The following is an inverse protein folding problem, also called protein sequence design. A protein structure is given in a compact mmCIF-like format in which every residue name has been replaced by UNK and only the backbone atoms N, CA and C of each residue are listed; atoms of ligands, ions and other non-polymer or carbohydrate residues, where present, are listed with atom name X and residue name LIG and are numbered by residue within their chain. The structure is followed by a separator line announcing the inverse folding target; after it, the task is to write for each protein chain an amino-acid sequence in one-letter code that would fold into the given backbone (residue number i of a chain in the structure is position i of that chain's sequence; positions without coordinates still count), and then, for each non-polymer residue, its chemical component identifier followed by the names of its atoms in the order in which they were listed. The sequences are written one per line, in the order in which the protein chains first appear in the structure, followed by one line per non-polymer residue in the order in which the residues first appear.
data_IF_145521110554
#
_entry.id   IF_145521110554
#
_cell.length_a   1.000
_cell.length_b   1.000
_cell.length_c   1.000
_cell.angle_alpha   90.00
_cell.angle_beta   90.00
_cell.angle_gamma   90.00
#
_symmetry.space_group_name_H-M   'P 1'
#
loop_
_entity.id
_entity.type
_entity.pdbx_description
1 polymer ?
#
# COMPACT_ATOMS: atom_id res chain seq x y z
N UNK A 1 -0.54 -1.29 -17.68
CA UNK A 1 -0.18 -0.61 -16.01
C UNK A 1 0.89 -0.96 -16.04
N UNK A 2 1.84 -0.39 -15.54
CA UNK A 2 3.25 -0.40 -15.41
C UNK A 2 3.24 -1.78 -14.31
N UNK A 3 4.10 -2.66 -14.14
CA UNK A 3 4.42 -3.98 -13.33
C UNK A 3 6.04 -3.39 -12.54
N UNK A 4 5.61 -3.07 -11.26
CA UNK A 4 6.93 -3.22 -10.37
C UNK A 4 6.93 -4.45 -9.22
N UNK A 5 8.34 -4.45 -8.99
CA UNK A 5 8.49 -5.37 -7.78
C UNK A 5 9.48 -4.69 -6.96
N UNK A 6 9.06 -4.89 -5.73
CA UNK A 6 9.30 -4.68 -4.28
C UNK A 6 9.37 -5.27 -3.44
N UNK A 7 10.57 -5.18 -2.52
CA UNK A 7 10.97 -5.68 -1.41
C UNK A 7 11.32 -4.55 -0.17
N UNK A 8 10.12 -5.07 1.06
CA UNK A 8 10.27 -4.01 2.43
C UNK A 8 10.66 -5.07 3.49
N UNK A 9 10.70 -4.18 4.09
CA UNK A 9 11.65 -4.65 5.83
C UNK A 9 10.33 -5.35 6.57
N UNK A 10 9.41 -4.16 6.63
CA UNK A 10 8.20 -4.58 7.11
C UNK A 10 6.83 -3.94 6.63
N UNK A 11 5.64 -4.37 7.11
CA UNK A 11 4.40 -3.28 6.39
C UNK A 11 4.37 -1.81 6.31
N UNK A 12 5.09 -1.28 7.55
CA UNK A 12 5.15 0.62 7.25
C UNK A 12 6.26 0.74 6.19
N UNK A 13 7.50 -0.08 6.49
CA UNK A 13 8.25 0.21 5.16
C UNK A 13 7.59 0.38 3.67
N UNK A 14 7.17 -1.09 3.65
CA UNK A 14 6.09 -1.32 2.32
C UNK A 14 5.12 -0.41 2.06
N UNK A 15 4.15 -0.09 3.07
CA UNK A 15 3.49 1.16 2.67
C UNK A 15 3.99 2.59 2.00
N UNK A 16 5.18 2.92 3.12
CA UNK A 16 5.63 3.98 2.21
C UNK A 16 5.87 4.23 1.18
N UNK A 17 6.78 3.60 0.93
CA UNK A 17 7.55 3.05 -0.68
C UNK A 17 6.71 2.86 -1.37
N UNK A 18 5.06 2.16 -1.52
CA UNK A 18 4.44 2.30 -2.46
C UNK A 18 3.82 2.88 -2.44
N UNK A 19 3.45 4.09 -1.63
CA UNK A 19 2.60 5.29 -1.57
C UNK A 19 3.37 6.34 -2.52
N UNK A 20 4.84 6.31 -2.13
CA UNK A 20 5.59 6.91 -3.02
C UNK A 20 5.86 6.71 -4.60
N UNK A 21 5.72 5.27 -4.84
CA UNK A 21 5.61 4.76 -5.98
C UNK A 21 4.56 5.43 -6.87
N UNK A 22 3.37 5.38 -6.10
CA UNK A 22 1.84 5.59 -7.03
C UNK A 22 2.30 6.76 -7.32
N UNK A 23 2.75 7.66 -6.21
CA UNK A 23 2.77 9.22 -6.80
C UNK A 23 3.76 9.72 -7.81
N UNK A 24 4.60 9.14 -8.07
CA UNK A 24 5.96 9.01 -8.67
C UNK A 24 5.50 8.64 -10.04
N UNK A 25 5.25 7.43 -10.21
CA UNK A 25 5.00 6.28 -10.82
C UNK A 25 3.75 5.41 -11.48
N UNK A 26 2.71 5.86 -10.74
CA UNK A 26 1.49 5.45 -10.99
C UNK A 26 0.78 6.06 -12.28
N UNK A 27 -0.27 5.04 -13.01
CA UNK A 27 -0.88 5.41 -13.94
C UNK A 27 -2.25 5.96 -13.78
N UNK A 28 -2.88 7.14 -13.93
CA UNK A 28 -3.41 7.69 -13.73
C UNK A 28 -5.05 7.02 -13.63
N UNK A 29 -5.99 6.68 -13.22
CA UNK A 29 -6.74 5.88 -13.30
C UNK A 29 -8.16 7.13 -13.04
N UNK A 30 -9.56 7.16 -13.69
CA UNK A 30 -11.14 7.35 -13.17
C UNK A 30 -11.53 6.65 -12.14
N UNK A 31 -12.27 7.11 -11.14
CA UNK A 31 -12.70 6.07 -9.96
C UNK A 31 -14.30 6.83 -10.73
N UNK A 32 -14.43 5.79 -11.12
CA UNK A 32 -16.19 6.18 -11.84
C UNK A 32 -17.34 5.91 -10.74
N UNK A 33 -16.96 5.61 -9.83
CA UNK A 33 -17.79 5.05 -8.42
C UNK A 33 -17.69 4.90 -7.10
N UNK A 34 -17.95 5.23 -5.97
CA UNK A 34 -17.50 5.07 -4.19
C UNK A 34 -17.77 6.31 -3.82
N UNK A 35 -17.51 6.31 -2.74
CA UNK A 35 -17.40 7.80 -2.17
C UNK A 35 -17.77 9.19 -2.40
N UNK A 36 -16.57 9.04 -3.38
CA UNK A 36 -16.72 10.33 -4.78
C UNK A 36 -15.96 9.72 -5.70
N UNK A 37 -15.96 10.55 -6.86
CA UNK A 37 -16.06 10.38 -8.54
C UNK A 37 -14.90 11.41 -8.45
N UNK A 38 -13.93 10.81 -8.59
CA UNK A 38 -12.36 11.56 -8.62
C UNK A 38 -11.07 10.87 -9.76
N UNK A 39 -10.06 11.92 -9.78
CA UNK A 39 -9.56 10.62 -10.86
C UNK A 39 -7.80 10.73 -9.60
N UNK A 40 -7.37 9.61 -9.74
CA UNK A 40 -6.35 9.57 -8.83
C UNK A 40 -5.16 8.00 -9.93
N UNK A 41 -4.09 7.61 -9.21
CA UNK A 41 -3.03 7.00 -9.75
C UNK A 41 -2.58 5.71 -9.13
N UNK A 42 -2.50 4.35 -9.87
CA UNK A 42 -2.43 3.09 -9.44
C UNK A 42 -1.29 2.33 -10.62
N UNK A 43 -0.66 1.81 -9.58
CA UNK A 43 0.44 0.46 -9.97
C UNK A 43 0.03 -0.58 -9.74
N UNK A 44 0.29 -1.76 -10.14
CA UNK A 44 0.78 -3.03 -10.01
C UNK A 44 2.06 -3.32 -10.07
N UNK A 45 1.88 -4.40 -8.93
CA UNK A 45 2.93 -4.84 -8.33
C UNK A 45 2.81 -6.19 -7.53
N UNK A 46 4.22 -6.18 -7.36
CA UNK A 46 4.58 -7.47 -6.43
C UNK A 46 5.16 -7.40 -5.43
N UNK A 47 5.06 -7.85 -4.42
CA UNK A 47 5.44 -7.22 -2.47
C UNK A 47 6.12 -8.71 -1.93
N UNK A 48 7.26 -8.26 -1.63
CA UNK A 48 8.24 -9.26 -0.61
C UNK A 48 7.96 -8.62 0.28
N UNK A 49 7.95 -9.29 1.82
CA UNK A 49 7.68 -8.65 3.48
C UNK A 49 9.22 -9.32 3.73
N UNK A 50 10.41 -9.53 4.34
CA UNK A 50 10.89 -9.87 4.85
C UNK A 50 10.77 -10.33 6.55
N UNK A 51 10.25 -9.08 7.00
CA UNK A 51 9.96 -9.61 8.41
C UNK A 51 8.14 -9.00 8.42
N UNK A 52 6.98 -9.92 7.82
CA UNK A 52 5.69 -9.85 8.27
C UNK A 52 5.54 -9.99 9.93
N UNK A 53 5.92 -10.65 10.54
CA UNK A 53 5.75 -10.48 11.92
C UNK A 53 6.10 -9.11 12.53
N UNK A 54 6.74 -8.15 11.99
CA UNK A 54 6.97 -6.71 12.54
C UNK A 54 5.38 -5.86 12.13
N UNK A 55 4.80 -5.71 12.81
CA UNK A 55 3.73 -5.16 12.66
C UNK A 55 3.40 -4.15 13.46
N UNK A 56 3.51 -2.90 13.61
CA UNK A 56 3.10 -1.78 13.94
C UNK A 56 1.90 -0.64 14.47
N UNK A 57 0.83 -1.66 14.11
CA UNK A 57 -0.25 -1.19 14.38
C UNK A 57 -0.68 -2.02 15.10
N UNK A 58 -0.10 -2.42 16.48
CA UNK A 58 -1.04 -2.53 17.87
C UNK A 58 -1.77 -1.11 18.40
N UNK A 59 -2.43 -1.00 17.50
CA UNK A 59 -3.29 0.25 18.68
C UNK A 59 -4.15 -0.15 19.34
N UNK A 60 -4.57 0.08 20.75
CA UNK A 60 -5.18 -0.26 21.77
C UNK A 60 -6.56 -0.90 21.35
N UNK A 61 -6.79 0.10 20.71
CA UNK A 61 -8.67 -0.40 19.93
C UNK A 61 -8.34 -0.75 18.54
N UNK A 62 -7.35 -1.50 18.40
CA UNK A 62 -7.46 -2.08 17.08
C UNK A 62 -8.31 -3.40 17.05
N UNK A 63 -9.08 -3.36 16.10
CA UNK A 63 -9.90 -4.37 16.01
C UNK A 63 -9.55 -5.87 15.92
N UNK A 64 -8.57 -6.22 15.46
CA UNK A 64 -7.69 -7.45 15.88
C UNK A 64 -6.18 -7.15 16.58
N UNK A 65 -6.21 -6.84 17.49
CA UNK A 65 -5.06 -7.51 18.48
C UNK A 65 -4.64 -8.77 18.49
N UNK A 66 -3.72 -9.20 17.93
CA UNK A 66 -3.49 -10.84 18.48
C UNK A 66 -3.44 -11.31 19.60
N UNK A 67 -4.05 -12.36 19.81
CA UNK A 67 -3.88 -12.92 21.37
C UNK A 67 -3.06 -14.12 21.24
#
# INVERSE_FOLDING_TARGET
MKYISLTAFDIPDAWLQIVEKILEEGDEFKVGRGSEITTTKKISLGLEITNPETRPLGHKDAPFTMK
#
